data_IF_217868869717
#
_entry.id   IF_217868869717
#
_cell.length_a   1.000
_cell.length_b   1.000
_cell.length_c   1.000
_cell.angle_alpha   90.00
_cell.angle_beta   90.00
_cell.angle_gamma   90.00
#
_symmetry.space_group_name_H-M   'P 1'
#
loop_
_entity.id
_entity.type
_entity.pdbx_description
1 polymer ?
#
# COMPACT_ATOMS: atom_id res chain seq x y z
N UNK A 1 -17.43 -25.06 -17.13
CA UNK A 1 -17.25 -23.97 -18.56
C UNK A 1 -16.71 -22.91 -17.89
N UNK A 2 -15.35 -22.37 -18.81
CA UNK A 2 -15.10 -21.13 -19.10
C UNK A 2 -15.65 -20.42 -19.72
N UNK A 3 -16.19 -19.36 -18.81
CA UNK A 3 -16.82 -18.40 -19.31
C UNK A 3 -15.86 -17.33 -20.79
N UNK A 4 -16.26 -17.19 -21.39
CA UNK A 4 -15.05 -16.75 -23.01
C UNK A 4 -14.91 -15.19 -22.35
N UNK A 5 -13.89 -15.13 -22.44
CA UNK A 5 -13.56 -13.01 -22.22
C UNK A 5 -13.70 -12.25 -21.51
N UNK A 6 -13.84 -12.94 -19.94
CA UNK A 6 -14.21 -11.78 -18.45
C UNK A 6 -12.36 -11.74 -18.08
N UNK A 7 -11.60 -12.45 -18.86
CA UNK A 7 -10.50 -11.46 -18.74
C UNK A 7 -10.55 -9.56 -18.23
N UNK A 8 -9.41 -9.54 -17.26
CA UNK A 8 -9.41 -8.12 -17.26
C UNK A 8 -8.83 -7.15 -18.09
N UNK A 9 -9.15 -6.33 -18.68
CA UNK A 9 -8.24 -6.02 -19.55
C UNK A 9 -7.89 -4.17 -19.32
N UNK A 10 -6.07 -4.10 -19.27
CA UNK A 10 -5.59 -3.24 -18.46
C UNK A 10 -5.86 -1.71 -19.41
N UNK A 11 -6.09 -0.65 -18.77
CA UNK A 11 -6.23 0.59 -19.70
C UNK A 11 -4.45 1.23 -19.59
N UNK A 12 -4.68 2.50 -20.37
CA UNK A 12 -3.66 2.81 -20.77
C UNK A 12 -3.88 3.88 -19.23
N UNK A 13 -2.08 4.13 -19.13
CA UNK A 13 -1.28 4.65 -18.01
C UNK A 13 -2.51 6.48 -17.90
N UNK A 14 -3.24 6.73 -16.75
CA UNK A 14 -3.92 7.96 -16.06
C UNK A 14 -3.36 8.10 -15.21
N UNK A 15 -3.16 9.53 -15.66
CA UNK A 15 -2.31 10.59 -14.92
C UNK A 15 -3.20 12.26 -15.26
N UNK A 16 -4.30 12.12 -13.70
CA UNK A 16 -4.72 13.32 -14.03
C UNK A 16 -4.92 14.78 -13.05
N UNK A 17 -4.27 13.91 -12.07
CA UNK A 17 -3.98 15.27 -10.96
C UNK A 17 -2.39 15.50 -10.99
N UNK A 18 -1.86 16.39 -10.64
CA UNK A 18 -0.46 16.56 -10.32
C UNK A 18 -0.19 17.03 -9.30
N UNK A 19 1.01 16.73 -8.38
CA UNK A 19 1.88 17.42 -7.20
C UNK A 19 2.14 18.72 -7.51
N UNK A 20 1.57 19.87 -6.30
CA UNK A 20 2.32 21.08 -6.46
C UNK A 20 3.08 21.41 -4.89
N UNK A 21 4.65 21.54 -5.47
CA UNK A 21 5.43 21.72 -4.25
C UNK A 21 5.16 22.92 -3.53
N UNK A 22 4.13 23.83 -3.91
CA UNK A 22 3.93 25.08 -3.15
C UNK A 22 2.76 25.06 -2.22
N UNK A 23 1.97 24.02 -2.29
CA UNK A 23 0.71 23.37 -1.15
C UNK A 23 1.03 22.18 -0.77
N UNK A 24 1.31 22.17 0.25
CA UNK A 24 1.54 20.93 1.95
C UNK A 24 0.36 20.45 1.75
N UNK A 25 -0.93 21.18 1.55
CA UNK A 25 -2.04 19.90 1.81
C UNK A 25 -2.60 19.50 0.11
N UNK A 26 -2.11 19.64 -0.43
CA UNK A 26 -2.09 19.16 -1.61
C UNK A 26 -1.12 17.58 -2.00
N UNK A 27 -0.95 17.21 -2.98
CA UNK A 27 -0.58 16.10 -3.15
C UNK A 27 -0.68 15.32 -4.56
N UNK A 28 -0.54 14.31 -4.80
CA UNK A 28 -1.05 13.94 -6.33
C UNK A 28 -2.09 11.88 -5.46
N UNK A 29 -2.88 12.27 -6.38
CA UNK A 29 -4.59 11.56 -6.65
C UNK A 29 -4.94 11.44 -7.93
N UNK A 30 -4.43 9.92 -7.95
CA UNK A 30 -5.10 9.34 -9.14
C UNK A 30 -5.77 8.63 -8.30
N UNK A 31 -7.06 9.32 -8.53
CA UNK A 31 -8.53 8.58 -7.68
C UNK A 31 -9.52 8.19 -8.33
N UNK A 32 -10.18 7.14 -8.23
CA UNK A 32 -11.43 7.01 -9.39
C UNK A 32 -12.65 7.96 -9.58
N UNK A 33 -12.68 8.84 -8.48
CA UNK A 33 -13.39 9.94 -7.77
C UNK A 33 -12.93 11.24 -9.42
N UNK A 34 -11.49 11.36 -9.00
CA UNK A 34 -10.32 12.68 -9.91
C UNK A 34 -10.79 11.95 -11.21
N UNK A 35 -10.47 10.74 -11.64
CA UNK A 35 -10.51 10.23 -13.53
C UNK A 35 -12.00 10.15 -13.66
N UNK A 36 -12.90 10.08 -12.96
CA UNK A 36 -14.18 10.25 -13.17
C UNK A 36 -15.04 11.78 -13.80
N UNK A 37 -14.27 12.49 -12.51
CA UNK A 37 -14.55 14.26 -12.52
C UNK A 37 -13.65 14.68 -14.01
N UNK A 38 -12.40 14.01 -14.51
CA UNK A 38 -11.43 14.32 -15.69
C UNK A 38 -12.26 13.72 -16.66
N UNK A 39 -12.66 12.59 -16.69
CA UNK A 39 -12.96 11.68 -18.35
C UNK A 39 -14.20 11.05 -17.32
N UNK A 40 -15.80 11.71 -17.66
CA UNK A 40 -17.19 11.17 -17.21
C UNK A 40 -17.22 9.76 -18.13
N UNK A 41 -16.33 9.62 -19.45
CA UNK A 41 -16.74 8.39 -20.07
C UNK A 41 -15.78 7.49 -19.76
N UNK A 42 -15.37 7.40 -18.74
CA UNK A 42 -14.14 6.17 -18.26
C UNK A 42 -14.86 5.27 -17.33
N UNK A 43 -15.12 4.22 -18.00
CA UNK A 43 -15.82 3.09 -16.98
C UNK A 43 -14.98 1.98 -16.64
N UNK A 44 -15.10 1.73 -15.72
CA UNK A 44 -14.38 0.47 -15.41
C UNK A 44 -15.66 -0.16 -14.54
N UNK A 45 -16.35 -1.64 -14.57
CA UNK A 45 -17.78 -2.25 -13.79
C UNK A 45 -17.00 -3.01 -12.58
N UNK A 46 -15.79 -2.89 -12.83
CA UNK A 46 -14.66 -3.60 -11.48
C UNK A 46 -13.47 -3.96 -11.63
N UNK A 47 -12.60 -2.74 -10.65
CA UNK A 47 -10.98 -3.04 -10.96
C UNK A 47 -10.86 -4.29 -10.44
N UNK A 48 -10.36 -5.08 -11.15
CA UNK A 48 -9.56 -6.22 -10.60
C UNK A 48 -8.19 -6.74 -10.44
N UNK A 49 -7.40 -5.59 -10.56
CA UNK A 49 -6.05 -4.79 -10.53
C UNK A 49 -5.62 -3.79 -10.52
N UNK A 50 -4.65 -2.68 -10.10
CA UNK A 50 -4.31 -1.68 -9.84
C UNK A 50 -2.53 -1.95 -10.32
N UNK A 51 -1.87 -1.05 -10.97
CA UNK A 51 -0.53 -0.90 -11.14
C UNK A 51 -0.52 0.61 -10.98
N UNK A 52 0.40 0.92 -9.93
CA UNK A 52 0.93 2.42 -10.12
C UNK A 52 2.52 2.62 -10.06
N UNK A 53 2.95 3.75 -10.50
CA UNK A 53 4.42 3.91 -11.20
C UNK A 53 4.85 5.51 -10.99
N UNK A 54 5.61 5.58 -10.84
CA UNK A 54 5.83 6.99 -11.10
C UNK A 54 6.01 8.19 -12.33
N UNK A 55 5.65 8.64 -12.79
CA UNK A 55 6.02 8.81 -13.99
C UNK A 55 7.53 9.17 -14.67
N UNK A 56 8.00 9.45 -13.56
CA UNK A 56 9.57 9.42 -14.24
C UNK A 56 10.69 8.56 -13.63
N UNK A 57 9.91 7.45 -12.71
CA UNK A 57 10.76 6.28 -12.37
C UNK A 57 9.72 5.19 -12.85
N UNK A 58 9.69 4.79 -14.05
CA UNK A 58 8.43 3.85 -14.17
C UNK A 58 9.16 2.60 -14.11
N UNK A 59 10.34 2.38 -13.95
CA UNK A 59 11.26 1.32 -13.40
C UNK A 59 11.60 0.77 -11.82
N UNK A 60 11.22 2.02 -11.35
CA UNK A 60 12.02 1.53 -9.76
C UNK A 60 10.06 1.70 -8.82
N UNK A 61 10.08 0.52 -8.22
CA UNK A 61 9.46 0.48 -6.93
C UNK A 61 8.92 1.61 -6.27
N UNK A 62 7.56 1.29 -6.00
CA UNK A 62 7.15 2.76 -5.39
C UNK A 62 7.67 2.58 -4.09
N UNK A 63 7.99 1.30 -3.30
CA UNK A 63 8.43 1.26 -2.39
C UNK A 63 10.28 1.77 -2.25
N UNK A 64 10.79 1.45 -3.27
CA UNK A 64 12.21 2.21 -3.25
C UNK A 64 12.15 3.77 -3.56
N UNK A 65 11.43 4.42 -4.08
CA UNK A 65 11.33 5.52 -4.03
C UNK A 65 11.29 6.67 -2.67
N UNK A 66 11.08 6.04 -1.73
CA UNK A 66 11.02 6.18 -0.28
C UNK A 66 9.93 7.43 0.11
N UNK A 67 9.13 7.31 -0.54
CA UNK A 67 7.58 8.17 -0.46
C UNK A 67 6.48 7.23 -0.10
N UNK A 68 5.80 7.68 0.94
CA UNK A 68 4.20 7.76 1.42
C UNK A 68 3.12 7.61 0.26
N UNK A 69 3.10 6.73 -0.47
CA UNK A 69 2.13 6.43 -1.01
C UNK A 69 1.16 5.12 -1.21
N UNK A 70 -0.26 5.57 -1.07
CA UNK A 70 -1.23 4.05 -0.80
C UNK A 70 -1.55 3.98 -2.27
N UNK A 71 -1.59 2.98 -2.92
CA UNK A 71 -1.98 2.32 -4.15
C UNK A 71 -2.74 1.19 -3.93
N UNK A 72 -4.00 1.33 -3.90
CA UNK A 72 -5.15 0.35 -3.79
C UNK A 72 -6.08 0.89 -4.95
N UNK A 73 -6.87 -0.89 -5.06
CA UNK A 73 -7.67 -1.33 -6.23
C UNK A 73 -9.57 -0.63 -6.25
N UNK A 74 -9.33 -0.49 -4.64
CA UNK A 74 -10.66 0.58 -4.46
C UNK A 74 -11.08 1.87 -4.17
N UNK A 75 -9.88 2.48 -4.42
CA UNK A 75 -9.28 3.81 -4.19
C UNK A 75 -8.93 4.59 -5.04
N UNK A 76 -7.43 3.68 -5.99
CA UNK A 76 -6.64 4.41 -6.52
C UNK A 76 -5.51 4.33 -5.96
N UNK A 77 -4.77 5.56 -6.54
CA UNK A 77 -3.64 6.10 -5.64
C UNK A 77 -3.70 7.33 -4.98
N UNK A 78 -3.12 7.66 -3.81
CA UNK A 78 -3.36 8.47 -3.18
C UNK A 78 -1.49 9.01 -2.70
N UNK A 79 -1.18 9.90 -2.70
CA UNK A 79 0.10 10.61 -2.03
C UNK A 79 -0.24 11.96 -1.55
N UNK A 80 -0.27 11.89 -0.45
CA UNK A 80 0.35 13.59 0.56
C UNK A 80 1.19 14.07 0.48
N UNK A 81 1.72 15.26 -0.08
CA UNK A 81 2.64 16.39 0.59
C UNK A 81 3.37 16.20 1.81
N UNK A 82 1.90 16.65 2.57
CA UNK A 82 2.02 16.65 4.32
C UNK A 82 2.64 15.32 4.88
N UNK A 83 2.64 14.27 3.94
CA UNK A 83 2.91 13.00 4.68
C UNK A 83 4.59 12.25 4.29
N UNK A 84 4.93 13.30 3.41
CA UNK A 84 5.92 13.03 2.92
C UNK A 84 7.60 13.54 3.80
N UNK A 85 8.83 13.21 3.42
CA UNK A 85 9.72 13.17 3.91
C UNK A 85 11.20 13.53 3.55
N UNK A 86 11.53 14.60 3.73
CA UNK A 86 13.56 14.32 3.03
C UNK A 86 13.33 13.15 2.77
N UNK A 87 14.02 12.46 1.80
CA UNK A 87 14.95 11.23 2.16
C UNK A 87 14.49 10.47 0.75
N UNK A 88 14.84 9.58 0.51
CA UNK A 88 14.87 8.80 -1.08
C UNK A 88 15.41 9.43 -2.29
N UNK A 89 14.95 9.45 -3.43
CA UNK A 89 15.49 9.51 -4.55
C UNK A 89 14.86 11.21 -4.82
N UNK A 90 14.15 11.76 -4.16
CA UNK A 90 13.71 13.17 -4.23
C UNK A 90 14.23 14.14 -2.76
N UNK A 91 15.05 14.98 -3.40
CA UNK A 91 15.54 15.75 -1.96
C UNK A 91 14.35 17.09 -1.15
N UNK A 92 13.25 16.58 -1.39
CA UNK A 92 12.12 17.22 -1.29
C UNK A 92 11.05 16.89 -0.82
N UNK A 93 9.92 17.04 0.15
CA UNK A 93 8.71 16.11 0.75
C UNK A 93 7.48 16.82 0.18
N UNK A 94 7.77 16.49 -1.11
CA UNK A 94 6.62 16.58 -2.39
C UNK A 94 6.65 15.17 -2.75
N UNK A 95 5.13 14.71 -3.05
CA UNK A 95 5.00 13.79 -3.53
C UNK A 95 5.99 13.81 -5.36
N UNK A 96 6.08 13.07 -5.79
CA UNK A 96 6.32 12.66 -7.22
C UNK A 96 5.03 12.75 -8.21
N UNK A 97 5.40 12.77 -9.57
CA UNK A 97 4.22 12.66 -10.03
C UNK A 97 3.79 11.05 -10.57
N UNK A 98 2.59 10.59 -10.22
CA UNK A 98 2.48 9.03 -10.55
C UNK A 98 1.33 8.82 -11.61
N UNK A 99 1.32 7.82 -12.20
CA UNK A 99 0.20 7.78 -12.82
C UNK A 99 -0.08 5.74 -12.63
N UNK A 100 -1.31 5.81 -12.90
CA UNK A 100 -2.25 4.19 -12.68
C UNK A 100 -2.42 3.65 -13.54
N UNK A 101 -2.64 2.46 -13.67
CA UNK A 101 -3.13 1.80 -14.85
C UNK A 101 -3.90 0.52 -14.12
N UNK A 102 -5.30 0.54 -14.46
CA UNK A 102 -6.35 -0.61 -14.20
C UNK A 102 -6.66 -1.91 -14.49
N UNK A 103 -6.77 -2.66 -14.22
CA UNK A 103 -7.71 -4.11 -15.17
C UNK A 103 -8.75 -4.37 -14.88
N UNK A 104 -9.41 -3.76 -15.49
CA UNK A 104 -10.66 -3.28 -15.51
C UNK A 104 -11.76 -4.72 -16.63
N UNK A 105 -12.26 -5.40 -15.55
CA UNK A 105 -13.14 -6.14 -16.11
C UNK A 105 -14.33 -5.70 -17.08
N UNK A 106 -14.96 -6.37 -18.56
CA UNK A 106 -15.25 -5.77 -19.31
C UNK A 106 -16.61 -5.77 -19.17
N UNK A 107 -17.48 -4.28 -19.54
CA UNK A 107 -18.79 -4.09 -18.91
C UNK A 107 -19.71 -5.10 -19.83
N UNK A 108 -19.81 -6.44 -19.86
CA UNK A 108 -20.59 -7.72 -20.37
C UNK A 108 -21.45 -7.78 -19.30
N UNK A 109 -22.57 -8.38 -19.20
CA UNK A 109 -23.62 -8.85 -18.24
C UNK A 109 -22.83 -9.95 -17.63
N UNK A 110 -22.57 -11.06 -18.70
CA UNK A 110 -21.63 -12.01 -18.26
C UNK A 110 -20.27 -12.26 -17.58
N UNK A 111 -19.94 -11.07 -17.61
CA UNK A 111 -18.76 -11.35 -16.34
C UNK A 111 -18.85 -10.74 -15.36
N UNK A 112 -20.16 -9.93 -15.24
CA UNK A 112 -20.50 -9.08 -13.73
C UNK A 112 -21.15 -10.18 -12.91
N UNK A 113 -20.90 -10.43 -11.56
CA UNK A 113 -21.21 -11.51 -10.29
C UNK A 113 -22.61 -10.84 -10.35
N UNK A 114 -23.70 -12.19 -10.77
CA UNK A 114 -25.00 -12.20 -10.46
C UNK A 114 -25.13 -11.72 -9.14
N UNK A 115 -26.25 -11.59 -8.27
CA UNK A 115 -26.46 -11.17 -7.20
C UNK A 115 -26.90 -12.57 -6.68
N UNK A 116 -26.34 -13.30 -6.51
CA UNK A 116 -26.65 -14.68 -5.36
C UNK A 116 -27.83 -14.52 -4.28
N UNK A 117 -28.73 -14.35 -4.48
CA UNK A 117 -30.16 -14.32 -3.35
C UNK A 117 -29.48 -15.28 -2.24
N UNK A 118 -28.80 -15.07 -1.15
CA UNK A 118 -28.69 -16.51 -0.48
C UNK A 118 -30.01 -16.47 0.44
N UNK A 119 -30.36 -17.37 0.30
CA UNK A 119 -31.53 -17.90 1.25
C UNK A 119 -30.42 -18.43 2.29
N UNK A 120 -30.92 -17.73 3.12
CA UNK A 120 -30.43 -17.76 5.12
C UNK A 120 -31.33 -19.04 5.22
N UNK A 121 -30.44 -20.27 5.09
CA UNK A 121 -31.15 -21.86 6.10
C UNK A 121 -30.62 -21.28 7.18
N UNK A 122 -31.73 -21.06 8.15
CA UNK A 122 -31.60 -21.67 9.20
C UNK A 122 -31.54 -22.74 9.99
N UNK A 123 -30.15 -23.24 10.27
CA UNK A 123 -29.59 -24.21 11.25
C UNK A 123 -29.85 -24.10 12.64
N UNK A 124 -30.83 -24.71 13.32
CA UNK A 124 -31.06 -24.52 14.70
C UNK A 124 -29.76 -25.10 14.76
N UNK A 125 -28.84 -24.76 16.77
CA UNK A 125 -28.04 -24.78 17.17
C UNK A 125 -28.69 -25.91 18.09
N UNK A 126 -27.50 -27.45 17.51
CA UNK A 126 -27.98 -28.63 18.53
C UNK A 126 -26.71 -28.26 19.44
N UNK A 127 -27.15 -28.78 21.32
CA UNK A 127 -26.16 -28.62 21.86
C UNK A 127 -26.03 -29.51 22.64
N UNK A 128 -24.53 -29.60 21.97
CA UNK A 128 -23.51 -30.73 22.48
C UNK A 128 -22.78 -29.96 23.69
N UNK A 129 -23.30 -30.58 24.93
CA UNK A 129 -22.84 -30.46 26.22
C UNK A 129 -21.16 -31.26 25.94
N UNK A 130 -20.08 -30.53 26.67
CA UNK A 130 -19.11 -31.68 27.15
C UNK A 130 -17.85 -30.39 27.60
N UNK A 131 -18.19 -31.37 29.13
CA UNK A 131 -16.81 -31.07 30.01
C UNK A 131 -15.87 -30.41 30.22
N UNK A 132 -15.93 -29.35 31.02
CA UNK A 132 -14.55 -28.68 31.59
C UNK A 132 -13.68 -29.98 32.01
N UNK A 133 -12.17 -29.42 31.49
CA UNK A 133 -11.07 -30.25 32.61
C UNK A 133 -10.10 -28.81 32.78
N UNK A 134 -10.01 -28.98 34.16
CA UNK A 134 -9.61 -27.91 35.22
C UNK A 134 -8.20 -28.46 34.75
N UNK A 135 -7.15 -27.78 34.04
CA UNK A 135 -5.76 -28.01 34.64
C UNK A 135 -5.21 -27.05 34.97
N UNK A 136 -4.84 -26.64 36.24
CA UNK A 136 -4.36 -25.79 36.96
C UNK A 136 -3.00 -26.45 36.76
N UNK A 137 -1.90 -25.47 36.34
CA UNK A 137 -0.42 -25.28 36.09
C UNK A 137 0.38 -24.03 36.42
N UNK A 138 -0.30 -23.55 37.98
CA UNK A 138 1.04 -22.73 39.00
C UNK A 138 2.40 -23.34 38.05
N UNK A 139 3.25 -22.09 37.96
CA UNK A 139 4.53 -22.38 38.93
C UNK A 139 5.63 -21.36 38.22
N UNK A 140 5.68 -20.04 39.32
CA UNK A 140 7.17 -19.19 38.98
C UNK A 140 7.63 -18.41 37.80
N UNK A 141 7.40 -17.17 38.02
CA UNK A 141 8.72 -16.11 38.07
C UNK A 141 9.39 -16.44 38.87
N UNK A 142 10.64 -15.87 39.13
CA UNK A 142 11.42 -14.82 39.67
C UNK A 142 12.46 -13.87 38.94
N UNK A 143 12.25 -12.65 39.09
CA UNK A 143 13.39 -11.87 38.68
C UNK A 143 14.21 -11.25 37.30
N UNK A 144 14.67 -10.32 37.21
CA UNK A 144 15.35 -9.67 36.48
C UNK A 144 16.98 -9.34 36.98
N UNK A 145 17.71 -9.95 36.57
CA UNK A 145 19.17 -9.76 37.09
C UNK A 145 19.74 -8.54 35.84
N UNK A 146 19.81 -6.93 36.30
CA UNK A 146 20.36 -6.10 36.22
C UNK A 146 21.77 -6.43 36.49
N UNK A 147 22.52 -6.58 35.26
CA UNK A 147 24.16 -6.53 35.81
C UNK A 147 24.95 -5.30 34.57
N UNK A 148 25.83 -4.62 35.47
CA UNK A 148 26.18 -3.56 35.16
C UNK A 148 27.15 -3.44 34.21
N UNK A 149 27.99 -2.78 33.11
CA UNK A 149 28.71 -3.20 32.23
C UNK A 149 30.06 -2.43 32.79
N UNK A 150 31.16 -2.99 32.61
CA UNK A 150 32.49 -1.91 32.15
C UNK A 150 33.41 -2.74 31.12
N UNK A 151 33.80 -1.85 29.66
CA UNK A 151 34.74 -1.37 29.89
C UNK A 151 34.57 -0.55 28.96
N UNK A 152 35.43 0.45 28.38
CA UNK A 152 36.02 0.87 27.96
C UNK A 152 37.26 0.50 27.26
N UNK A 153 37.27 0.87 26.01
CA UNK A 153 38.82 0.55 25.12
C UNK A 153 38.69 1.47 24.22
N UNK A 154 40.13 2.42 24.59
CA UNK A 154 40.64 3.07 23.99
C UNK A 154 41.23 2.88 22.58
N UNK A 155 40.34 3.93 21.33
CA UNK A 155 40.55 3.82 20.37
C UNK A 155 42.61 4.22 20.35
N UNK A 156 43.13 3.49 18.80
CA UNK A 156 44.32 3.89 18.61
C UNK A 156 44.81 5.39 17.93
N UNK A 157 45.81 6.11 18.56
CA UNK A 157 46.09 7.67 17.90
C UNK A 157 46.69 7.12 16.61
N UNK A 158 46.13 7.81 15.31
CA UNK A 158 47.18 8.47 14.56
C UNK A 158 47.25 7.58 13.15
N UNK A 159 47.85 8.27 11.60
CA UNK A 159 48.45 9.65 11.51
C UNK A 159 47.73 10.09 10.73
N UNK A 160 47.45 11.39 10.60
CA UNK A 160 47.39 12.40 9.90
C UNK A 160 48.53 12.87 8.35
N UNK A 161 47.92 12.74 7.36
CA UNK A 161 48.79 13.04 5.94
C UNK A 161 48.41 14.29 5.41
N UNK A 162 48.99 15.70 5.98
CA UNK A 162 49.46 16.89 5.59
C UNK A 162 50.58 16.67 4.31
N UNK A 163 50.36 17.14 3.65
CA UNK A 163 51.42 17.61 2.33
C UNK A 163 50.59 18.52 0.70
N UNK A 164 49.45 19.55 1.22
CA UNK A 164 50.55 20.24 0.58
C UNK A 164 50.32 20.60 -1.19
N UNK A 165 49.91 21.23 -1.90
CA UNK A 165 50.05 22.16 -2.57
C UNK A 165 51.18 21.79 -4.10
#
# INVERSE_FOLDING_TARGET
>A
CRLPDCDCVWTDWIDVSYPNASDKNGGDYETFENILKKNSSWVCAKAENISCRAQKFPNTSIADLGQKVECDVNVGLICNNKDQQIGGIIPMPVCLNYEISICCTPNKPECLPTPSTTSTSTSTPSSTTSSVSTTTTSTTAPTPTAEVPPSSTTPPPFPTTTTTT
#
